data_IF_240456414771
#
_entry.id   IF_240456414771
#
_cell.length_a   1.000
_cell.length_b   1.000
_cell.length_c   1.000
_cell.angle_alpha   90.00
_cell.angle_beta   90.00
_cell.angle_gamma   90.00
#
_symmetry.space_group_name_H-M   'P 1'
#
loop_
_entity.id
_entity.type
_entity.pdbx_description
1 polymer ?
#
# COMPACT_ATOMS: atom_id res chain seq x y z
N UNK A 1 -9.54 20.33 12.24
CA UNK A 1 -9.53 19.97 10.75
C UNK A 1 -8.65 20.20 9.68
N UNK A 2 -7.77 19.12 9.34
CA UNK A 2 -6.80 19.25 8.37
C UNK A 2 -6.98 19.95 6.76
N UNK A 3 -8.87 19.81 6.10
CA UNK A 3 -8.96 20.16 4.81
C UNK A 3 -10.11 20.36 4.64
N UNK A 4 -10.73 20.31 5.86
CA UNK A 4 -12.36 21.08 5.92
C UNK A 4 -13.17 20.99 4.64
N UNK A 5 -14.48 21.23 4.75
CA UNK A 5 -16.11 20.93 4.36
C UNK A 5 -15.62 22.10 3.34
N UNK A 6 -16.12 21.81 1.88
CA UNK A 6 -16.65 21.07 1.22
C UNK A 6 -15.33 19.85 0.74
N UNK A 7 -15.81 18.30 1.13
CA UNK A 7 -14.32 17.69 0.12
C UNK A 7 -14.87 17.15 -1.15
N UNK A 8 -13.19 17.86 -1.54
CA UNK A 8 -12.66 16.89 -3.09
C UNK A 8 -11.71 16.03 -3.28
N UNK A 9 -11.69 15.91 -4.37
CA UNK A 9 -10.84 14.72 -5.18
C UNK A 9 -9.17 14.57 -4.64
N UNK A 10 -9.03 16.36 -4.72
CA UNK A 10 -7.74 16.67 -4.50
C UNK A 10 -7.53 16.46 -2.33
N UNK A 11 -8.53 17.05 -1.50
CA UNK A 11 -8.82 16.76 -0.40
C UNK A 11 -8.59 15.49 0.25
N UNK A 12 -9.61 14.39 -0.84
CA UNK A 12 -9.16 12.86 -0.50
C UNK A 12 -7.53 12.27 -0.76
N UNK A 13 -7.34 12.57 -1.95
CA UNK A 13 -6.03 12.03 -1.74
C UNK A 13 -4.74 12.77 -0.93
N UNK A 14 -4.87 13.59 -1.00
CA UNK A 14 -3.77 14.28 -0.22
C UNK A 14 -4.28 13.51 1.78
N UNK A 15 -5.40 13.05 1.80
CA UNK A 15 -5.97 12.34 3.29
C UNK A 15 -5.42 11.18 3.07
N UNK A 16 -5.61 10.25 2.03
CA UNK A 16 -5.09 9.31 1.90
C UNK A 16 -3.33 8.90 1.79
N UNK A 17 -2.73 10.06 1.43
CA UNK A 17 -1.13 10.32 1.41
C UNK A 17 -0.66 10.55 3.06
N UNK A 18 -1.63 10.92 3.62
CA UNK A 18 -1.25 11.30 5.36
C UNK A 18 -1.54 9.89 6.24
N UNK A 19 -2.01 8.74 5.34
CA UNK A 19 -2.30 6.93 5.99
C UNK A 19 -0.80 6.96 6.42
N UNK A 20 -0.15 6.24 7.21
CA UNK A 20 0.73 5.96 8.36
C UNK A 20 0.64 5.12 9.22
N UNK A 21 0.00 3.95 9.25
CA UNK A 21 -0.58 2.91 9.86
C UNK A 21 -2.05 3.05 10.09
N UNK A 22 -2.94 1.86 10.42
CA UNK A 22 -4.08 1.95 10.68
C UNK A 22 -4.01 1.73 12.52
N UNK A 23 -4.15 2.45 13.01
CA UNK A 23 -4.63 2.23 14.70
C UNK A 23 -5.63 1.56 15.31
N UNK A 24 -5.58 0.23 16.04
CA UNK A 24 -6.90 -0.69 16.33
C UNK A 24 -6.85 -1.39 15.76
N UNK A 25 -6.40 -2.26 14.28
CA UNK A 25 -6.19 -3.38 13.52
C UNK A 25 -4.90 -4.04 13.55
N UNK A 26 -3.98 -4.13 14.56
CA UNK A 26 -3.04 -4.99 14.92
C UNK A 26 -3.79 -6.28 14.97
N UNK A 27 -2.81 -7.19 14.01
CA UNK A 27 -2.94 -8.56 13.30
C UNK A 27 -4.62 -9.29 12.52
N UNK A 28 -4.87 -7.86 12.47
CA UNK A 28 -6.14 -8.16 11.27
C UNK A 28 -5.51 -7.34 10.02
N UNK A 29 -4.99 -6.19 10.40
CA UNK A 29 -4.23 -5.58 8.99
C UNK A 29 -2.93 -5.10 9.18
N UNK A 30 -1.82 -5.34 8.09
CA UNK A 30 -0.83 -5.00 7.96
C UNK A 30 -0.40 -3.69 8.20
N UNK A 31 1.14 -2.92 8.65
CA UNK A 31 1.26 -1.76 8.11
C UNK A 31 1.13 -1.12 6.89
N UNK A 32 0.24 -0.44 7.25
CA UNK A 32 0.40 0.61 5.44
C UNK A 32 0.54 1.93 5.54
N UNK A 33 1.50 2.51 4.51
CA UNK A 33 2.08 3.89 4.62
C UNK A 33 1.71 4.31 3.19
N UNK A 34 0.90 5.41 2.88
CA UNK A 34 0.59 5.61 1.51
C UNK A 34 1.05 6.99 1.55
N UNK A 35 2.00 7.18 -0.10
CA UNK A 35 2.97 8.29 -0.23
C UNK A 35 2.29 8.73 -1.33
N UNK A 36 2.60 10.02 -2.30
CA UNK A 36 2.07 10.35 -3.71
C UNK A 36 3.39 10.02 -4.36
N UNK A 37 4.21 8.73 -4.26
CA UNK A 37 5.07 8.25 -4.73
C UNK A 37 4.40 6.87 -4.84
N UNK A 38 4.04 6.62 -3.84
CA UNK A 38 3.51 4.95 -3.68
C UNK A 38 1.93 5.38 -3.37
N UNK A 39 1.15 4.65 -3.86
CA UNK A 39 -0.51 4.48 -4.08
C UNK A 39 -0.95 3.32 -3.28
N UNK A 40 -0.06 2.40 -3.17
CA UNK A 40 -0.06 0.94 -2.56
C UNK A 40 0.10 0.90 -0.82
N UNK A 41 1.52 1.57 -0.90
CA UNK A 41 1.80 1.88 0.79
C UNK A 41 1.57 0.33 1.60
N UNK A 42 1.02 -0.41 0.95
CA UNK A 42 1.04 -2.17 1.79
C UNK A 42 2.19 -2.82 1.27
N UNK A 43 1.66 -4.20 0.62
CA UNK A 43 1.87 -4.75 -0.48
C UNK A 43 2.49 -6.27 0.80
N UNK A 44 1.69 -5.93 1.78
CA UNK A 44 2.14 -7.12 3.18
C UNK A 44 1.43 -8.21 3.07
N UNK A 45 2.20 -9.29 2.81
CA UNK A 45 0.81 -10.84 3.09
C UNK A 45 0.91 -11.44 4.35
N UNK A 46 0.17 -12.51 4.62
CA UNK A 46 0.66 -13.45 5.58
C UNK A 46 0.19 -14.77 5.04
N UNK A 47 1.34 -15.95 5.36
CA UNK A 47 0.34 -17.18 4.89
C UNK A 47 -0.28 -17.74 5.92
N UNK A 48 -1.41 -18.68 5.90
CA UNK A 48 -2.35 -19.29 6.83
C UNK A 48 -2.49 -20.38 6.30
N UNK A 49 -2.50 -21.71 7.18
CA UNK A 49 -2.47 -22.81 7.08
C UNK A 49 -3.68 -23.30 7.85
N UNK A 50 -4.17 -24.39 7.15
CA UNK A 50 -5.36 -25.20 7.80
C UNK A 50 -4.51 -26.15 8.99
N UNK A 51 -4.54 -26.44 10.57
CA UNK A 51 -3.98 -27.24 11.50
C UNK A 51 -5.08 -27.55 12.58
N UNK A 52 -5.65 -28.43 12.09
CA UNK A 52 -6.40 -29.51 13.06
C UNK A 52 -8.19 -29.13 13.26
N UNK A 53 -8.31 -28.58 11.72
CA UNK A 53 -9.74 -27.77 11.46
C UNK A 53 -9.74 -26.63 11.92
N UNK A 54 -8.70 -25.78 12.12
CA UNK A 54 -8.33 -24.14 12.39
C UNK A 54 -7.40 -23.58 11.39
N UNK A 55 -7.53 -22.57 11.04
CA UNK A 55 -7.15 -21.68 9.97
C UNK A 55 -6.41 -20.58 11.27
N UNK A 56 -4.82 -20.87 10.80
CA UNK A 56 -3.39 -20.46 11.86
C UNK A 56 -2.74 -19.51 11.11
N UNK A 57 -2.36 -18.87 11.23
CA UNK A 57 -1.44 -17.95 10.53
C UNK A 57 -0.08 -18.75 10.63
N UNK A 58 0.75 -18.92 9.80
CA UNK A 58 2.15 -19.51 9.69
C UNK A 58 2.89 -18.85 9.25
N UNK A 59 2.92 -17.41 8.71
CA UNK A 59 4.16 -16.61 8.66
C UNK A 59 3.60 -15.29 9.88
N UNK A 60 4.50 -14.59 10.00
CA UNK A 60 4.39 -12.88 10.39
C UNK A 60 3.94 -12.47 9.05
N UNK A 61 3.79 -10.75 9.25
CA UNK A 61 4.04 -9.97 7.82
C UNK A 61 4.52 -10.00 7.31
N UNK A 62 5.08 -10.51 5.75
CA UNK A 62 6.26 -10.09 4.88
C UNK A 62 5.98 -9.46 3.83
N UNK A 63 6.94 -8.88 3.26
CA UNK A 63 6.79 -8.08 1.92
C UNK A 63 7.50 -8.81 0.70
N UNK A 64 6.89 -9.56 -0.35
CA UNK A 64 7.40 -10.25 -1.18
C UNK A 64 8.10 -9.06 -1.94
N UNK A 65 9.51 -9.28 -2.27
CA UNK A 65 10.45 -8.56 -3.34
C UNK A 65 10.36 -7.11 -3.75
N UNK A 66 9.82 -6.47 -2.67
CA UNK A 66 8.95 -5.02 -3.00
C UNK A 66 9.98 -4.21 -3.91
N UNK A 67 11.18 -3.84 -3.59
CA UNK A 67 12.08 -3.11 -4.13
C UNK A 67 12.64 -3.56 -5.79
N UNK A 68 12.36 -5.12 -5.81
CA UNK A 68 12.11 -5.28 -7.42
C UNK A 68 10.66 -4.75 -8.39
N UNK A 69 9.58 -5.35 -7.28
CA UNK A 69 8.84 -4.70 -8.30
C UNK A 69 8.22 -3.09 -8.27
N UNK A 70 8.73 -2.51 -7.45
CA UNK A 70 8.82 -0.80 -7.60
C UNK A 70 10.05 -0.49 -8.66
N UNK A 71 11.37 -0.98 -9.15
CA UNK A 71 11.93 -0.85 -9.41
C UNK A 71 11.48 -0.98 -11.19
N UNK A 72 10.47 -2.17 -11.33
CA UNK A 72 9.84 -2.57 -12.82
C UNK A 72 8.45 -0.92 -13.19
N UNK A 73 8.03 -0.92 -11.89
CA UNK A 73 7.14 0.11 -11.86
C UNK A 73 7.57 1.51 -12.31
N UNK A 74 8.42 1.70 -11.82
CA UNK A 74 9.39 3.22 -12.44
C UNK A 74 9.81 2.84 -13.33
N UNK A 75 10.27 1.73 -14.12
CA UNK A 75 10.86 1.62 -15.12
C UNK A 75 9.97 2.10 -16.26
N UNK A 76 8.25 0.84 -16.24
CA UNK A 76 7.38 1.30 -17.23
C UNK A 76 6.59 2.58 -17.04
N UNK A 77 6.76 3.49 -15.96
CA UNK A 77 6.11 4.49 -16.07
C UNK A 77 7.30 5.96 -16.74
N UNK A 78 8.12 5.46 -16.32
CA UNK A 78 9.43 6.17 -17.27
C UNK A 78 9.25 6.00 -18.58
N UNK A 79 8.74 4.68 -19.14
CA UNK A 79 9.07 4.73 -20.68
C UNK A 79 7.58 5.05 -21.07
N UNK A 80 6.47 5.15 -20.53
CA UNK A 80 5.17 6.12 -21.09
C UNK A 80 5.58 7.15 -21.19
N UNK A 81 5.86 8.25 -19.82
CA UNK A 81 6.03 9.59 -20.16
C UNK A 81 7.09 9.38 -21.55
N UNK A 82 8.14 8.52 -21.86
CA UNK A 82 9.07 9.07 -23.18
C UNK A 82 8.39 8.44 -24.57
N UNK A 83 7.10 7.96 -24.42
CA UNK A 83 6.18 7.40 -25.13
C UNK A 83 5.19 8.62 -25.68
N UNK A 84 4.87 9.44 -24.62
CA UNK A 84 3.77 10.34 -24.59
C UNK A 84 4.78 11.57 -25.16
N UNK A 85 5.87 11.42 -25.06
CA UNK A 85 6.64 13.06 -25.67
C UNK A 85 6.99 12.62 -27.15
N UNK A 86 7.03 12.16 -27.53
CA UNK A 86 7.17 11.61 -29.01
C UNK A 86 6.23 11.64 -30.07
#
# INVERSE_FOLDING_TARGET
EKFGWPIDGEKVQRGFELIDGIPGLEGVAPHLKITSRDHEGGGYVQIFQTRSGKIVPSTDWFHGFREVVLEEVYAAAKKEKQEEKK
#
